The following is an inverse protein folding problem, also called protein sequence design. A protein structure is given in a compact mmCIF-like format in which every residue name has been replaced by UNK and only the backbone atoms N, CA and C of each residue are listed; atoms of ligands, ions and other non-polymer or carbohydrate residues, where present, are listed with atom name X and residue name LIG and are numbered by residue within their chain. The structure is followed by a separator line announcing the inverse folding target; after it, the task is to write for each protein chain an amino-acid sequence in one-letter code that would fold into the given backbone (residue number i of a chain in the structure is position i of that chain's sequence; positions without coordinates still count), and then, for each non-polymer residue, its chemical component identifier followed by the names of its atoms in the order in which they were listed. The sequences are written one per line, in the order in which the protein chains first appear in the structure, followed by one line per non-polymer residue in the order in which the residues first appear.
data_IF_269264356809
#
_entry.id   IF_269264356809
#
_cell.length_a   1.000
_cell.length_b   1.000
_cell.length_c   1.000
_cell.angle_alpha   90.00
_cell.angle_beta   90.00
_cell.angle_gamma   90.00
#
_symmetry.space_group_name_H-M   'P 1'
#
loop_
_entity.id
_entity.type
_entity.pdbx_description
1 polymer ?
#
# COMPACT_ATOMS: atom_id res chain seq x y z
N UNK A 1 -14.00 0.57 25.29
CA UNK A 1 -15.23 0.91 24.97
C UNK A 1 -15.00 1.96 23.41
N UNK A 2 -15.01 3.05 23.90
CA UNK A 2 -14.38 4.16 22.88
C UNK A 2 -13.74 4.31 21.48
N UNK A 3 -13.04 2.82 21.54
CA UNK A 3 -12.31 2.23 20.36
C UNK A 3 -12.83 1.72 19.77
N UNK A 4 -13.54 0.80 19.72
CA UNK A 4 -14.38 -0.29 19.57
C UNK A 4 -15.73 0.46 19.14
N UNK A 5 -16.27 1.66 18.98
CA UNK A 5 -17.18 2.25 18.79
C UNK A 5 -16.71 3.17 17.23
N UNK A 6 -15.13 3.47 17.26
CA UNK A 6 -14.48 4.45 16.64
C UNK A 6 -14.45 2.77 15.21
N UNK A 7 -13.56 1.86 15.57
CA UNK A 7 -13.73 0.48 14.44
C UNK A 7 -15.16 0.55 13.68
N UNK A 8 -16.35 0.28 15.12
CA UNK A 8 -17.56 0.10 13.89
C UNK A 8 -18.03 0.84 13.69
N UNK A 9 -17.80 2.18 13.93
CA UNK A 9 -18.07 3.49 12.81
C UNK A 9 -17.67 3.26 11.49
N UNK A 10 -15.94 3.07 11.52
CA UNK A 10 -15.17 3.36 10.16
C UNK A 10 -15.78 2.15 9.41
N UNK A 11 -15.81 0.82 10.38
CA UNK A 11 -16.44 -0.02 9.14
C UNK A 11 -17.81 -0.05 8.31
N UNK A 12 -18.61 0.43 9.34
CA UNK A 12 -19.76 0.78 8.72
C UNK A 12 -19.48 1.71 7.66
N UNK A 13 -19.04 2.79 7.83
CA UNK A 13 -18.88 3.93 6.85
C UNK A 13 -18.10 3.30 5.50
N UNK A 14 -16.61 2.42 5.61
CA UNK A 14 -16.45 1.71 4.67
C UNK A 14 -17.40 0.80 3.52
N UNK A 15 -18.04 0.00 4.49
CA UNK A 15 -18.69 -0.92 3.54
C UNK A 15 -19.74 0.00 3.47
N UNK A 16 -20.64 0.94 3.66
CA UNK A 16 -21.68 1.68 2.92
C UNK A 16 -21.28 2.32 1.98
N UNK A 17 -20.03 2.95 1.94
CA UNK A 17 -19.46 3.82 0.01
C UNK A 17 -18.82 2.35 0.10
N UNK A 18 -18.40 1.69 -0.17
CA UNK A 18 -18.60 0.21 -1.07
C UNK A 18 -19.48 -0.29 -1.48
N UNK A 19 -20.65 0.05 -0.95
CA UNK A 19 -22.05 -0.50 -1.14
C UNK A 19 -22.47 0.39 -2.29
N UNK A 20 -22.41 1.53 -2.02
CA UNK A 20 -22.91 3.13 -2.68
C UNK A 20 -22.15 2.96 -3.99
N UNK A 21 -20.69 3.01 -3.91
CA UNK A 21 -19.68 3.13 -5.67
C UNK A 21 -20.12 1.55 -5.94
N UNK A 22 -20.67 0.35 -5.64
CA UNK A 22 -20.98 -0.87 -6.14
C UNK A 22 -22.50 -0.90 -6.93
N UNK A 23 -23.47 -0.11 -6.37
CA UNK A 23 -24.93 -0.44 -6.27
C UNK A 23 -25.40 -0.32 -7.66
N UNK A 24 -24.80 0.52 -8.12
CA UNK A 24 -25.37 1.10 -9.53
C UNK A 24 -24.03 0.48 -11.01
N UNK A 25 -23.51 -0.56 -10.69
CA UNK A 25 -22.42 -1.25 -11.51
C UNK A 25 -22.52 -2.47 -11.70
N UNK A 26 -22.85 -2.41 -13.09
CA UNK A 26 -22.80 -3.97 -13.30
C UNK A 26 -21.34 -4.84 -13.40
N UNK A 27 -21.40 -5.94 -13.09
CA UNK A 27 -20.19 -6.62 -12.86
C UNK A 27 -19.54 -7.24 -14.60
N UNK A 28 -20.47 -7.66 -15.30
CA UNK A 28 -20.43 -7.71 -16.64
C UNK A 28 -19.50 -6.92 -17.32
N UNK A 29 -20.14 -5.36 -16.87
CA UNK A 29 -19.21 -4.66 -17.51
C UNK A 29 -18.09 -4.30 -16.93
N UNK A 30 -17.48 -4.50 -15.69
CA UNK A 30 -16.40 -4.51 -14.89
C UNK A 30 -15.13 -5.91 -15.85
N UNK A 31 -16.12 -6.30 -15.84
CA UNK A 31 -15.18 -8.04 -16.82
C UNK A 31 -14.85 -7.73 -17.97
N UNK A 32 -15.62 -6.91 -18.90
CA UNK A 32 -15.41 -6.53 -20.24
C UNK A 32 -14.28 -5.31 -20.17
N UNK A 33 -14.31 -4.65 -19.49
CA UNK A 33 -13.19 -3.73 -19.20
C UNK A 33 -11.59 -4.18 -18.89
N UNK A 34 -11.72 -4.99 -18.11
CA UNK A 34 -10.53 -5.77 -17.74
C UNK A 34 -10.26 -6.67 -19.20
N UNK A 35 -10.92 -7.22 -20.01
CA UNK A 35 -10.70 -7.67 -21.13
C UNK A 35 -10.18 -6.72 -21.96
N UNK A 36 -10.72 -5.51 -22.39
CA UNK A 36 -10.50 -4.38 -23.12
C UNK A 36 -9.19 -3.02 -23.22
N UNK A 37 -8.91 -3.38 -21.88
CA UNK A 37 -8.12 -2.47 -21.04
C UNK A 37 -6.63 -2.79 -21.74
N UNK A 38 -5.68 -1.67 -21.62
CA UNK A 38 -4.53 -1.53 -22.56
C UNK A 38 -3.67 -1.43 -21.25
N UNK A 39 -2.91 -2.61 -21.70
CA UNK A 39 -2.49 -3.69 -20.50
C UNK A 39 -0.72 -2.25 -20.90
N UNK A 40 -0.25 -1.75 -22.43
CA UNK A 40 0.88 -1.21 -22.47
C UNK A 40 0.88 -0.30 -21.37
N UNK A 41 -0.05 0.20 -20.47
CA UNK A 41 0.09 1.29 -19.46
C UNK A 41 1.15 0.58 -18.33
N UNK A 42 0.45 -0.90 -17.93
CA UNK A 42 0.95 -1.61 -16.88
C UNK A 42 2.74 -1.55 -16.44
N UNK A 43 3.55 -1.72 -17.63
CA UNK A 43 5.17 -1.32 -17.81
C UNK A 43 5.28 -0.15 -17.31
N UNK A 44 4.79 1.16 -17.24
CA UNK A 44 4.58 2.50 -17.37
C UNK A 44 4.62 2.77 -15.40
N UNK A 45 3.15 2.23 -15.05
CA UNK A 45 2.90 2.05 -13.56
C UNK A 45 3.72 1.09 -12.53
N UNK A 46 3.78 -0.05 -13.24
CA UNK A 46 5.48 -0.57 -12.70
C UNK A 46 6.43 0.20 -12.48
N UNK A 47 7.00 0.80 -13.43
CA UNK A 47 8.23 1.45 -12.83
C UNK A 47 8.42 2.33 -12.53
N UNK A 48 6.88 3.00 -12.54
CA UNK A 48 6.37 4.32 -11.71
C UNK A 48 6.35 4.48 -10.05
N UNK A 49 5.96 2.77 -9.74
CA UNK A 49 6.04 2.43 -8.75
C UNK A 49 7.17 1.42 -8.20
N UNK A 50 8.09 1.33 -8.96
CA UNK A 50 9.33 0.84 -8.60
C UNK A 50 10.19 2.29 -7.97
N UNK A 51 10.40 3.02 -8.57
CA UNK A 51 10.95 4.82 -8.61
C UNK A 51 10.32 5.05 -7.22
N UNK A 52 8.66 5.19 -7.17
CA UNK A 52 8.41 5.92 -5.63
C UNK A 52 8.75 5.10 -4.55
N UNK A 53 8.79 3.33 -4.82
CA UNK A 53 9.51 2.49 -3.19
C UNK A 53 11.35 3.30 -3.38
N UNK A 54 11.81 3.30 -4.73
CA UNK A 54 13.07 3.37 -4.34
C UNK A 54 13.41 5.05 -3.59
N UNK A 55 12.93 5.74 -4.00
CA UNK A 55 12.59 7.11 -3.37
C UNK A 55 12.52 7.14 -2.07
N UNK A 56 11.18 6.68 -1.86
CA UNK A 56 11.36 6.08 0.01
C UNK A 56 12.35 5.77 0.24
N UNK A 57 12.88 4.75 -0.15
CA UNK A 57 14.18 3.80 0.33
C UNK A 57 15.46 4.85 1.02
N UNK A 58 15.74 5.90 -0.49
CA UNK A 58 16.58 7.01 -0.23
C UNK A 58 15.84 7.77 1.09
N UNK A 59 14.84 8.44 0.85
CA UNK A 59 14.64 9.27 2.13
C UNK A 59 14.47 8.65 3.42
N UNK A 60 14.35 6.92 3.86
CA UNK A 60 14.80 6.11 5.10
C UNK A 60 16.19 6.02 4.76
N UNK A 61 16.57 5.86 4.25
CA UNK A 61 18.31 5.85 4.38
C UNK A 61 18.98 7.48 5.21
N UNK A 62 18.71 8.48 4.98
CA UNK A 62 18.89 9.92 4.68
C UNK A 62 18.00 9.76 6.54
N UNK A 63 16.96 9.41 6.74
CA UNK A 63 16.36 9.74 8.15
C UNK A 63 16.89 8.76 9.06
N UNK A 64 18.10 7.24 8.87
CA UNK A 64 18.15 6.53 9.61
C UNK A 64 19.93 6.68 9.56
N UNK A 65 20.53 7.88 8.86
CA UNK A 65 21.47 8.31 8.74
C UNK A 65 22.15 8.62 10.42
N UNK A 66 21.95 9.01 10.93
CA UNK A 66 22.38 9.26 12.69
C UNK A 66 22.44 8.67 13.69
N UNK A 67 21.40 7.17 13.07
CA UNK A 67 21.03 6.03 13.75
C UNK A 67 22.24 4.41 13.03
N UNK A 68 22.26 4.55 11.77
CA UNK A 68 23.24 3.54 11.10
C UNK A 68 23.35 3.93 9.86
N UNK A 69 24.44 3.89 9.44
CA UNK A 69 24.77 4.89 7.69
C UNK A 69 24.27 3.36 6.60
N UNK A 70 23.03 3.29 6.35
CA UNK A 70 22.27 2.30 5.51
C UNK A 70 22.15 2.81 4.01
N UNK A 71 22.43 2.36 3.21
CA UNK A 71 22.11 2.78 2.01
C UNK A 71 20.60 2.51 1.29
N UNK A 72 20.11 3.60 0.19
CA UNK A 72 18.93 2.72 -0.67
C UNK A 72 18.87 1.72 -0.77
N UNK A 73 19.69 0.89 -1.19
CA UNK A 73 19.77 -0.23 -1.72
C UNK A 73 19.37 -1.66 -0.51
N UNK A 74 20.19 -1.12 0.34
CA UNK A 74 19.92 -1.83 1.82
C UNK A 74 19.03 -2.01 2.01
N UNK A 75 18.06 -0.85 2.33
CA UNK A 75 16.89 -0.14 2.50
C UNK A 75 15.60 -0.67 1.75
N UNK A 76 15.82 -0.93 0.41
CA UNK A 76 14.71 -1.27 -0.28
C UNK A 76 13.75 -2.54 -0.14
N UNK A 77 14.73 -3.68 -0.12
CA UNK A 77 14.16 -4.64 0.36
C UNK A 77 13.08 -4.87 1.91
N UNK A 78 13.43 -4.30 2.67
CA UNK A 78 12.76 -3.96 4.07
C UNK A 78 11.23 -2.85 3.94
N UNK A 79 11.73 -2.32 3.02
CA UNK A 79 11.08 -1.01 2.66
C UNK A 79 9.42 -1.76 1.93
N UNK A 80 9.79 -2.37 1.34
CA UNK A 80 9.49 -3.41 -0.12
C UNK A 80 7.98 -3.76 0.96
N UNK A 81 8.80 -4.76 1.83
CA UNK A 81 8.59 -5.78 2.75
C UNK A 81 7.83 -4.69 3.73
N UNK A 82 7.58 -3.95 4.62
CA UNK A 82 6.82 -3.13 5.40
C UNK A 82 6.26 -2.95 4.81
N UNK A 83 5.78 -2.07 3.45
CA UNK A 83 4.91 -2.03 2.68
C UNK A 83 3.49 -2.49 2.12
N UNK A 84 4.44 -4.09 1.91
CA UNK A 84 3.32 -4.72 1.76
C UNK A 84 2.78 -5.76 2.67
N UNK A 85 3.35 -5.76 3.94
CA UNK A 85 2.85 -6.23 4.99
C UNK A 85 1.62 -4.90 5.23
N UNK A 86 1.95 -3.47 5.38
CA UNK A 86 1.00 -2.53 5.32
C UNK A 86 -0.44 -2.85 4.85
N UNK A 87 -0.26 -3.25 3.71
CA UNK A 87 -1.13 -3.55 2.64
C UNK A 87 -2.19 -4.48 3.37
N UNK A 88 -1.88 -5.59 3.76
CA UNK A 88 -2.22 -6.88 4.24
C UNK A 88 -2.97 -6.73 5.78
N UNK A 89 -2.20 -6.24 6.94
CA UNK A 89 -2.51 -6.18 8.23
C UNK A 89 -2.41 -4.51 8.48
N UNK A 90 -3.94 -4.49 9.26
CA UNK A 90 -4.24 -3.63 9.83
C UNK A 90 -3.63 -2.67 10.45
N UNK A 91 -3.91 -1.15 10.65
CA UNK A 91 -2.54 -0.06 11.84
C UNK A 91 -2.02 0.30 11.43
N UNK A 92 -1.03 0.17 10.11
CA UNK A 92 0.37 0.28 9.78
C UNK A 92 1.27 -0.75 10.31
N UNK A 93 0.61 -1.85 10.93
CA UNK A 93 1.94 -3.20 11.40
C UNK A 93 2.67 -3.41 10.56
N UNK A 94 2.72 -3.19 9.42
CA UNK A 94 4.38 -3.52 8.63
C UNK A 94 5.14 -2.80 8.75
N UNK A 95 5.40 -1.58 9.32
CA UNK A 95 6.28 -1.27 10.19
C UNK A 95 7.08 -1.51 10.94
N UNK A 96 6.38 -2.37 11.85
CA UNK A 96 7.12 -2.97 12.78
C UNK A 96 7.80 -4.29 11.92
N UNK A 97 6.84 -5.19 11.38
CA UNK A 97 7.67 -5.70 10.55
C UNK A 97 9.14 -5.43 9.71
N UNK A 98 9.00 -4.39 9.23
CA UNK A 98 10.35 -3.58 8.92
C UNK A 98 11.22 -3.54 9.81
N UNK A 99 11.03 -3.35 10.82
CA UNK A 99 12.09 -3.13 12.20
C UNK A 99 13.00 -4.82 12.41
N UNK A 100 12.06 -5.88 12.06
CA UNK A 100 12.90 -7.53 12.41
C UNK A 100 13.26 -7.63 11.00
N UNK A 101 13.37 -6.89 9.67
CA UNK A 101 14.28 -7.67 8.02
C UNK A 101 14.96 -6.18 8.37
N UNK A 102 14.96 -5.45 8.79
CA UNK A 102 16.64 -4.90 8.51
C UNK A 102 17.62 -4.93 9.48
#
# INVERSE_FOLDING_TARGET
MKRLLLLLIGVAVSVGFLWYAMRDTDLGTVSSAFQTANYLTLPVLLLLLLAFYWLKSVRFAQLLEPAAPLTARQLFGPVMIGFAANNILPAHLGEFVRVFVV
#
